data_IF_835900109231
#
_entry.id   IF_835900109231
#
_cell.length_a   1.000
_cell.length_b   1.000
_cell.length_c   1.000
_cell.angle_alpha   90.00
_cell.angle_beta   90.00
_cell.angle_gamma   90.00
#
_symmetry.space_group_name_H-M   'P 1'
#
loop_
_entity.id
_entity.type
_entity.pdbx_description
1 polymer ?
#
# COMPACT_ATOMS: atom_id res chain seq x y z
N UNK A 1 18.68 -41.20 -8.82
CA UNK A 1 18.63 -40.11 -7.85
C UNK A 1 17.19 -39.27 -9.13
N UNK A 2 16.42 -38.81 -8.78
CA UNK A 2 15.13 -38.33 -9.60
C UNK A 2 15.65 -36.51 -9.73
N UNK A 3 15.95 -36.40 -10.56
CA UNK A 3 16.29 -34.83 -11.18
C UNK A 3 14.55 -34.14 -10.55
N UNK A 4 14.84 -32.94 -9.54
CA UNK A 4 13.83 -32.36 -9.30
C UNK A 4 13.43 -31.21 -10.60
N UNK A 5 12.17 -31.70 -10.86
CA UNK A 5 12.38 -30.44 -12.27
C UNK A 5 11.95 -29.26 -11.99
N UNK A 6 12.94 -28.12 -12.48
CA UNK A 6 12.78 -26.90 -11.43
C UNK A 6 11.55 -26.35 -13.00
N UNK A 7 10.83 -25.70 -12.02
CA UNK A 7 9.67 -24.73 -12.79
C UNK A 7 9.52 -23.87 -12.64
N UNK A 8 9.49 -22.80 -13.75
CA UNK A 8 9.38 -21.40 -13.57
C UNK A 8 8.15 -21.10 -13.33
N UNK A 9 7.74 -20.10 -12.51
CA UNK A 9 6.26 -19.53 -12.00
C UNK A 9 6.02 -18.26 -12.11
N UNK A 10 4.91 -17.93 -12.63
CA UNK A 10 4.73 -16.23 -12.71
C UNK A 10 3.71 -16.30 -11.02
N UNK A 11 3.97 -15.15 -10.56
CA UNK A 11 2.96 -15.17 -9.09
C UNK A 11 1.92 -14.26 -9.38
N UNK A 12 1.03 -14.46 -9.67
CA UNK A 12 -0.40 -13.38 -9.71
C UNK A 12 -1.67 -13.25 -8.55
N UNK A 13 -1.83 -12.26 -8.37
CA UNK A 13 -2.60 -12.30 -7.24
C UNK A 13 -4.28 -13.26 -8.03
N UNK A 14 -4.85 -13.58 -6.76
CA UNK A 14 -6.12 -14.27 -6.97
C UNK A 14 -7.18 -13.93 -6.37
N UNK A 15 -7.57 -13.47 -7.60
CA UNK A 15 -8.76 -12.66 -7.86
C UNK A 15 -10.21 -13.50 -7.48
N UNK A 16 -10.10 -14.37 -7.18
CA UNK A 16 -11.16 -14.78 -6.53
C UNK A 16 -10.93 -15.23 -4.98
N UNK A 17 -10.08 -14.29 -4.27
CA UNK A 17 -10.02 -14.13 -2.87
C UNK A 17 -10.89 -12.83 -2.56
N UNK A 18 -12.16 -13.42 -1.58
CA UNK A 18 -12.89 -12.23 -1.51
C UNK A 18 -11.94 -10.97 -0.14
N UNK A 19 -11.06 -10.99 -0.09
CA UNK A 19 -10.15 -10.55 0.74
C UNK A 19 -10.84 -8.79 0.50
N UNK A 20 -11.34 -8.03 1.20
CA UNK A 20 -11.97 -6.81 1.29
C UNK A 20 -10.86 -5.41 0.92
N UNK A 21 -11.16 -4.63 -0.01
CA UNK A 21 -10.06 -3.48 -0.33
C UNK A 21 -10.51 -2.63 0.97
N UNK A 22 -9.38 -1.77 1.58
CA UNK A 22 -9.22 -1.23 2.65
C UNK A 22 -8.92 -0.33 1.97
N UNK A 23 -9.96 1.31 2.24
CA UNK A 23 -8.96 2.29 2.32
C UNK A 23 -7.89 2.72 2.90
N UNK A 24 -7.30 3.52 2.65
CA UNK A 24 -6.25 4.27 3.32
C UNK A 24 -5.49 5.59 2.79
N UNK A 25 -5.48 6.80 3.36
CA UNK A 25 -4.72 7.61 2.95
C UNK A 25 -3.68 8.59 3.71
N UNK A 26 -3.32 7.42 4.77
CA UNK A 26 -1.75 8.01 4.92
C UNK A 26 -1.11 6.85 5.47
N UNK A 27 0.65 6.37 5.45
CA UNK A 27 1.18 5.65 5.67
C UNK A 27 1.99 6.08 6.83
N UNK A 28 1.64 5.01 8.24
CA UNK A 28 3.27 5.29 8.74
C UNK A 28 4.16 4.26 8.72
N UNK A 29 5.23 4.56 8.59
CA UNK A 29 6.39 3.60 8.47
C UNK A 29 7.22 3.34 9.12
N UNK A 30 7.91 2.28 10.14
CA UNK A 30 8.68 2.24 10.85
C UNK A 30 9.24 0.90 10.30
N UNK A 31 10.93 0.84 11.25
CA UNK A 31 11.80 -0.67 10.59
C UNK A 31 12.51 -1.01 11.61
N UNK A 32 12.85 -2.30 11.26
CA UNK A 32 13.92 -2.83 12.36
C UNK A 32 15.27 -3.23 11.36
N UNK A 33 16.18 -3.66 11.78
CA UNK A 33 17.36 -4.56 11.04
C UNK A 33 16.67 -5.22 10.01
N UNK A 34 15.39 -5.92 10.27
CA UNK A 34 14.63 -7.34 9.43
C UNK A 34 14.18 -6.97 8.48
N UNK A 35 12.85 -5.81 8.99
CA UNK A 35 11.73 -5.32 8.09
C UNK A 35 11.46 -4.07 8.31
N UNK A 36 10.66 -3.89 7.36
CA UNK A 36 9.69 -2.44 7.65
C UNK A 36 8.12 -3.00 8.65
N UNK A 37 7.76 -1.69 8.74
CA UNK A 37 6.19 -1.73 9.18
C UNK A 37 5.30 -0.99 8.87
N UNK A 38 4.44 -1.19 7.59
CA UNK A 38 3.65 -0.54 6.68
C UNK A 38 1.86 -0.07 7.84
N UNK A 39 2.08 0.87 8.52
CA UNK A 39 0.71 1.10 9.28
C UNK A 39 -0.69 2.31 8.55
N UNK A 40 -0.93 1.25 7.51
CA UNK A 40 -1.70 2.44 6.99
C UNK A 40 -3.09 2.87 7.90
N UNK A 41 -3.38 4.19 7.52
CA UNK A 41 -4.70 4.53 8.75
C UNK A 41 -5.18 5.40 7.41
N UNK A 42 -6.61 5.65 8.10
CA UNK A 42 -7.54 6.57 7.15
C UNK A 42 -7.65 7.79 8.02
N UNK A 43 -7.12 8.98 7.63
CA UNK A 43 -7.16 10.35 8.50
C UNK A 43 -8.54 10.85 7.80
N UNK A 44 -9.35 11.14 9.09
CA UNK A 44 -10.74 11.90 8.97
C UNK A 44 -10.25 13.24 8.80
N UNK A 45 -10.56 14.41 8.47
CA UNK A 45 -10.90 15.88 8.90
C UNK A 45 -11.36 15.67 10.44
N UNK A 46 -10.69 16.45 11.28
CA UNK A 46 -10.51 16.97 12.57
C UNK A 46 -11.65 17.32 12.97
N UNK A 47 -12.38 16.70 14.28
CA UNK A 47 -13.55 17.37 14.48
C UNK A 47 -13.75 18.20 15.52
N UNK A 48 -13.91 19.29 15.65
CA UNK A 48 -13.64 20.66 16.69
C UNK A 48 -12.88 20.33 18.14
N UNK A 49 -13.89 18.83 18.96
CA UNK A 49 -13.64 18.17 19.81
C UNK A 49 -11.77 18.37 19.42
N UNK A 50 -11.74 17.32 18.56
CA UNK A 50 -10.51 16.95 18.43
C UNK A 50 -9.08 17.54 18.25
N UNK A 51 -9.67 18.60 17.48
CA UNK A 51 -9.03 19.81 17.54
C UNK A 51 -8.04 20.23 18.70
N UNK A 52 -9.53 20.51 19.36
CA UNK A 52 -9.42 21.33 21.33
C UNK A 52 -8.39 19.90 21.52
N UNK A 53 -8.69 18.82 21.74
CA UNK A 53 -7.82 17.95 22.75
C UNK A 53 -6.28 17.70 22.18
N UNK A 54 -6.51 17.86 20.20
CA UNK A 54 -5.01 18.08 19.93
C UNK A 54 -3.72 19.33 19.89
N UNK A 55 -4.84 20.17 20.61
CA UNK A 55 -4.21 21.65 21.26
C UNK A 55 -3.11 21.79 22.09
N UNK A 56 -3.53 20.25 22.64
CA UNK A 56 -2.60 20.69 24.17
C UNK A 56 -1.20 19.78 23.95
N UNK A 57 -1.71 18.84 23.27
CA UNK A 57 -0.40 17.66 22.91
C UNK A 57 0.26 17.67 21.53
N UNK A 58 -0.17 18.20 20.58
CA UNK A 58 0.01 18.49 19.40
C UNK A 58 -0.18 17.40 18.49
N UNK A 59 -0.94 16.06 18.85
CA UNK A 59 -1.01 14.65 18.07
C UNK A 59 -2.55 14.04 18.07
N UNK A 60 -2.93 14.67 16.72
CA UNK A 60 -3.96 13.71 16.06
C UNK A 60 -3.78 12.21 15.94
N UNK A 61 -4.46 11.33 15.94
CA UNK A 61 -4.92 10.26 16.18
C UNK A 61 -5.60 9.33 15.33
N UNK A 62 -5.25 8.79 13.97
CA UNK A 62 -5.74 8.53 13.36
C UNK A 62 -6.22 6.84 13.10
N UNK A 63 -7.35 6.28 12.92
CA UNK A 63 -8.14 4.99 12.95
C UNK A 63 -6.61 3.93 12.11
N UNK A 64 -6.34 3.14 12.57
CA UNK A 64 -5.04 1.93 11.87
C UNK A 64 -6.32 1.61 11.13
N UNK A 65 -6.05 0.86 9.75
CA UNK A 65 -6.66 0.27 8.93
C UNK A 65 -5.79 -1.22 9.07
N UNK A 66 -4.65 -0.99 8.53
CA UNK A 66 -4.25 -1.83 8.28
C UNK A 66 -2.52 -1.89 8.59
N UNK A 67 -2.40 -3.01 9.03
CA UNK A 67 -0.25 -3.27 9.44
C UNK A 67 0.29 -4.38 8.91
N UNK A 68 1.03 -4.21 8.16
CA UNK A 68 2.16 -5.04 7.04
C UNK A 68 2.98 -4.81 7.32
N UNK A 69 4.01 -6.15 7.45
CA UNK A 69 5.08 -6.18 7.58
C UNK A 69 5.76 -6.47 6.17
N UNK A 70 6.91 -6.21 5.65
CA UNK A 70 7.49 -6.40 4.51
C UNK A 70 8.79 -6.36 4.72
N UNK A 71 9.50 -7.45 4.30
CA UNK A 71 11.12 -7.98 4.68
C UNK A 71 12.04 -7.47 4.12
N UNK A 72 12.94 -6.53 4.89
CA UNK A 72 14.36 -5.72 3.93
C UNK A 72 14.48 -5.88 2.30
N UNK A 73 14.50 -7.10 2.06
CA UNK A 73 15.15 -7.85 1.21
C UNK A 73 13.70 -7.19 0.11
N UNK A 74 12.68 -7.30 0.17
CA UNK A 74 11.60 -7.00 -0.81
C UNK A 74 11.25 -5.60 -0.86
N UNK A 75 11.85 -4.88 -0.14
CA UNK A 75 11.26 -3.39 -0.07
C UNK A 75 11.77 -2.55 -1.28
N UNK A 76 13.16 -2.64 -1.78
CA UNK A 76 13.22 -1.89 -2.66
C UNK A 76 12.54 -2.11 -4.06
N UNK A 77 11.81 -4.08 -4.47
CA UNK A 77 10.91 -4.35 -5.45
C UNK A 77 10.00 -3.52 -5.37
N UNK A 78 9.06 -3.40 -4.21
CA UNK A 78 8.11 -2.33 -3.86
C UNK A 78 8.19 -0.84 -4.22
N UNK A 79 9.10 -0.37 -3.77
CA UNK A 79 9.41 0.74 -4.06
C UNK A 79 9.20 1.00 -5.38
N UNK A 80 10.22 0.20 -6.30
CA UNK A 80 10.43 0.65 -7.97
C UNK A 80 8.97 -0.25 -8.30
N UNK A 81 8.36 -0.82 -8.37
CA UNK A 81 6.90 -1.16 -8.31
C UNK A 81 6.21 -0.27 -8.19
N UNK A 82 5.93 0.63 -7.02
CA UNK A 82 5.02 1.86 -6.87
C UNK A 82 5.34 2.85 -7.73
N UNK A 83 6.79 3.14 -7.42
CA UNK A 83 7.06 4.41 -8.55
C UNK A 83 6.96 4.02 -10.21
N UNK A 84 7.15 2.82 -10.90
CA UNK A 84 6.64 2.13 -12.11
C UNK A 84 5.53 2.96 -12.49
N UNK A 85 4.48 2.08 -11.47
CA UNK A 85 2.99 2.46 -11.72
C UNK A 85 2.37 3.87 -11.72
N UNK A 86 3.14 4.47 -10.89
CA UNK A 86 2.06 5.78 -10.33
C UNK A 86 3.22 6.66 -11.87
N UNK A 87 4.01 6.87 -12.27
CA UNK A 87 4.59 6.80 -13.45
C UNK A 87 3.58 6.48 -14.70
N UNK A 88 3.37 5.57 -14.74
CA UNK A 88 2.50 5.22 -16.30
C UNK A 88 0.70 5.59 -15.78
N UNK A 89 0.43 5.71 -14.68
CA UNK A 89 -0.89 6.19 -14.22
C UNK A 89 -0.49 8.05 -14.72
N UNK A 90 0.31 8.28 -14.31
CA UNK A 90 0.36 10.37 -15.28
C UNK A 90 0.36 10.40 -16.62
N UNK A 91 1.08 9.35 -16.67
CA UNK A 91 1.83 9.04 -18.34
C UNK A 91 -0.09 9.17 -19.02
N UNK A 92 -0.94 8.12 -18.65
CA UNK A 92 -1.90 7.75 -19.12
C UNK A 92 -2.83 8.85 -18.94
N UNK A 93 -2.58 9.55 -18.05
CA UNK A 93 -3.69 10.63 -17.52
C UNK A 93 -3.86 11.89 -18.58
N UNK A 94 -2.77 11.65 -19.37
CA UNK A 94 -2.82 13.09 -20.57
C UNK A 94 -3.20 12.68 -21.70
N UNK A 95 -3.97 11.34 -21.99
CA UNK A 95 -4.75 11.27 -23.31
C UNK A 95 -6.30 10.99 -22.35
N UNK A 96 -7.14 12.08 -22.89
CA UNK A 96 -8.64 11.73 -22.75
C UNK A 96 -8.98 10.06 -23.89
N UNK A 97 -8.96 9.42 -23.27
CA UNK A 97 -8.90 7.82 -23.45
C UNK A 97 -9.40 7.04 -22.77
N UNK A 98 -11.09 7.46 -22.22
CA UNK A 98 -11.96 6.29 -22.10
C UNK A 98 -12.16 5.23 -22.69
N UNK A 99 -11.19 4.29 -23.26
CA UNK A 99 -11.52 2.81 -23.51
C UNK A 99 -10.21 2.30 -22.88
N UNK A 100 -10.17 1.99 -21.65
CA UNK A 100 -9.85 0.73 -21.32
C UNK A 100 -10.32 0.09 -19.71
N UNK A 101 -10.98 -1.35 -19.79
CA UNK A 101 -11.21 -1.45 -18.38
C UNK A 101 -10.28 -1.24 -17.38
N UNK A 102 -10.64 -1.19 -16.25
CA UNK A 102 -9.68 -1.07 -14.83
C UNK A 102 -9.13 -2.49 -15.00
N UNK A 103 -7.56 -2.88 -14.58
CA UNK A 103 -6.86 -3.77 -14.62
C UNK A 103 -7.40 -3.87 -13.25
N UNK A 104 -8.63 -5.18 -13.00
CA UNK A 104 -8.56 -5.62 -11.56
C UNK A 104 -8.03 -6.74 -11.88
#
# INVERSE_FOLDING_TARGET
MSERKQINFTIVPDEESHEPRTYANFCSISHTPFDFTLTFCEVLPPTEKAVREAAADGVLKAPVRARIVVPMGFVPNLINALQEHLRACTESSGSPGWDKPAVH
#
